data_IF_698778129346
#
_entry.id   IF_698778129346
#
_cell.length_a   1.000
_cell.length_b   1.000
_cell.length_c   1.000
_cell.angle_alpha   90.00
_cell.angle_beta   90.00
_cell.angle_gamma   90.00
#
_symmetry.space_group_name_H-M   'P 1'
#
loop_
_entity.id
_entity.type
_entity.pdbx_description
1 polymer ?
#
# COMPACT_ATOMS: atom_id res chain seq x y z
N UNK A 1 63.04 3.65 21.59
CA UNK A 1 61.96 2.23 21.06
C UNK A 1 62.89 1.24 20.02
N UNK A 2 62.50 0.03 20.78
CA UNK A 2 63.33 -1.44 20.90
C UNK A 2 62.92 -2.23 19.52
N UNK A 3 62.98 -2.84 19.00
CA UNK A 3 63.23 -3.39 17.78
C UNK A 3 61.88 -4.32 17.98
N UNK A 4 61.53 -4.77 19.18
CA UNK A 4 60.33 -5.59 19.63
C UNK A 4 59.39 -4.76 19.87
N UNK A 5 59.19 -3.52 20.27
CA UNK A 5 58.06 -2.42 19.72
C UNK A 5 57.71 -2.43 18.63
N UNK A 6 58.74 -2.18 18.29
CA UNK A 6 58.16 -2.26 15.75
C UNK A 6 57.63 -3.65 15.54
N UNK A 7 58.38 -4.66 16.54
CA UNK A 7 57.59 -6.20 15.64
C UNK A 7 56.20 -6.12 16.53
N UNK A 8 56.05 -5.84 17.71
CA UNK A 8 54.68 -5.76 18.28
C UNK A 8 53.49 -5.32 17.61
N UNK A 9 53.98 -3.85 16.93
CA UNK A 9 53.00 -2.82 16.55
C UNK A 9 52.74 -3.60 15.29
N UNK A 10 53.75 -3.88 14.26
CA UNK A 10 53.42 -4.70 13.28
C UNK A 10 52.85 -5.81 13.16
N UNK A 11 52.67 -6.58 14.20
CA UNK A 11 51.50 -7.78 14.59
C UNK A 11 50.42 -7.59 14.96
N UNK A 12 50.09 -6.22 15.86
CA UNK A 12 49.11 -5.41 15.79
C UNK A 12 48.01 -5.29 14.69
N UNK A 13 48.92 -4.72 13.94
CA UNK A 13 48.16 -4.24 12.60
C UNK A 13 47.76 -5.10 11.45
N UNK A 14 48.38 -6.29 11.37
CA UNK A 14 48.57 -7.66 10.24
C UNK A 14 46.77 -8.20 11.29
N UNK A 15 47.05 -8.15 12.80
CA UNK A 15 45.76 -8.99 12.99
C UNK A 15 44.13 -7.75 12.94
N UNK A 16 44.86 -6.71 12.80
CA UNK A 16 43.36 -5.53 12.54
C UNK A 16 43.11 -5.93 11.57
N UNK A 17 43.79 -5.66 10.20
CA UNK A 17 43.83 -6.02 8.78
C UNK A 17 42.78 -7.40 8.53
N UNK A 18 43.16 -8.71 9.17
CA UNK A 18 42.39 -9.56 9.27
C UNK A 18 41.26 -9.88 9.85
N UNK A 19 41.24 -9.14 10.97
CA UNK A 19 40.03 -9.40 11.62
C UNK A 19 38.74 -8.13 10.78
N UNK A 20 39.46 -7.32 10.25
CA UNK A 20 38.54 -6.47 9.25
C UNK A 20 38.25 -6.84 8.18
N UNK A 21 39.18 -8.10 7.33
CA UNK A 21 38.72 -8.55 6.15
C UNK A 21 37.79 -9.81 6.91
N UNK A 22 38.03 -10.01 8.21
CA UNK A 22 36.49 -11.44 8.69
C UNK A 22 35.79 -10.61 8.62
N UNK A 23 35.69 -9.77 9.13
CA UNK A 23 34.02 -8.74 9.24
C UNK A 23 33.38 -8.46 7.99
N UNK A 24 34.16 -8.22 7.20
CA UNK A 24 33.98 -7.30 5.82
C UNK A 24 33.17 -8.57 5.37
N UNK A 25 33.25 -10.22 4.81
CA UNK A 25 33.49 -11.23 4.29
C UNK A 25 32.03 -11.68 5.13
N UNK A 26 32.09 -11.78 6.43
CA UNK A 26 30.30 -12.12 6.91
C UNK A 26 29.42 -11.13 7.08
N UNK A 27 29.91 -10.01 6.68
CA UNK A 27 29.09 -9.21 6.01
C UNK A 27 28.81 -8.94 4.29
N UNK A 28 29.78 -8.96 3.72
CA UNK A 28 28.84 -9.55 2.27
C UNK A 28 28.55 -10.90 2.37
N UNK A 29 28.93 -11.66 3.35
CA UNK A 29 27.60 -12.87 3.40
C UNK A 29 26.27 -12.90 3.74
N UNK A 30 26.12 -12.01 4.59
CA UNK A 30 24.86 -11.33 5.18
C UNK A 30 23.92 -11.05 4.31
N UNK A 31 24.24 -10.53 3.14
CA UNK A 31 23.69 -9.70 2.31
C UNK A 31 22.68 -10.29 1.34
N UNK A 32 22.44 -11.96 1.33
CA UNK A 32 21.45 -12.68 0.54
C UNK A 32 20.59 -13.51 1.73
N UNK A 33 20.45 -13.04 2.61
CA UNK A 33 19.42 -13.00 3.57
C UNK A 33 18.89 -12.16 3.28
N UNK A 34 17.91 -11.56 2.40
CA UNK A 34 16.42 -11.09 1.90
C UNK A 34 16.13 -10.16 3.42
N UNK A 35 16.46 -9.61 3.71
CA UNK A 35 16.02 -8.40 4.64
C UNK A 35 14.84 -7.68 4.12
N UNK A 36 13.26 -8.60 4.52
CA UNK A 36 12.35 -8.27 4.04
C UNK A 36 12.23 -6.75 5.14
N UNK A 37 12.23 -5.89 4.23
CA UNK A 37 12.45 -4.32 4.53
C UNK A 37 10.31 -4.32 5.14
N UNK A 38 10.38 -4.36 6.44
CA UNK A 38 8.83 -4.00 6.61
C UNK A 38 8.37 -2.64 6.17
N UNK A 39 8.74 -1.60 5.56
CA UNK A 39 8.25 -0.49 6.15
C UNK A 39 8.00 1.04 4.91
N UNK A 40 7.72 0.05 3.54
CA UNK A 40 6.85 0.56 2.58
C UNK A 40 6.04 -0.67 1.89
N UNK A 41 4.55 -0.87 2.51
CA UNK A 41 3.46 -1.17 1.56
C UNK A 41 3.30 -1.07 0.66
N UNK A 42 3.83 -1.47 -0.83
CA UNK A 42 3.51 -0.16 -1.62
C UNK A 42 1.94 -0.09 -2.10
N UNK A 43 1.21 0.53 -2.86
CA UNK A 43 -0.02 -0.02 -3.23
C UNK A 43 -0.24 -0.82 -4.00
N UNK A 44 0.51 -1.49 -4.69
CA UNK A 44 0.55 -2.96 -5.34
C UNK A 44 0.01 -4.03 -4.35
N UNK A 45 1.11 -3.95 -2.94
CA UNK A 45 1.02 -4.87 -2.07
C UNK A 45 -0.18 -4.48 -1.24
N UNK A 46 -0.66 -3.68 -1.70
CA UNK A 46 -2.26 -3.64 -0.45
C UNK A 46 -3.23 -3.43 -1.59
N UNK A 47 -3.24 -3.32 -2.79
CA UNK A 47 -4.24 -4.01 -3.83
C UNK A 47 -4.25 -5.67 -3.94
N UNK A 48 -3.05 -6.42 -3.98
CA UNK A 48 -3.13 -7.82 -3.77
C UNK A 48 -3.87 -8.21 -2.41
N UNK A 49 -3.58 -7.71 -1.52
CA UNK A 49 -4.03 -7.93 -0.27
C UNK A 49 -5.51 -7.31 -0.06
N UNK A 50 -5.92 -6.70 -0.72
CA UNK A 50 -7.30 -6.01 -0.98
C UNK A 50 -8.54 -7.70 -2.03
N UNK A 51 -7.71 -7.67 -2.61
CA UNK A 51 -7.94 -8.66 -3.85
C UNK A 51 -8.22 -9.90 -2.77
N UNK A 52 -7.49 -10.18 -2.01
CA UNK A 52 -7.46 -11.54 -1.33
C UNK A 52 -8.44 -11.50 -0.22
N UNK A 53 -9.19 -10.60 0.18
CA UNK A 53 -10.23 -10.75 1.18
C UNK A 53 -11.35 -10.48 0.39
N UNK A 54 -11.43 -11.04 -1.17
CA UNK A 54 -12.90 -11.12 -1.86
C UNK A 54 -13.80 -9.74 -1.53
N UNK A 55 -13.03 -8.46 -1.50
CA UNK A 55 -14.39 -7.74 -1.69
C UNK A 55 -15.53 -7.92 -2.40
N UNK A 56 -16.69 -7.22 -2.17
CA UNK A 56 -17.67 -7.25 -2.90
C UNK A 56 -17.53 -6.74 -4.10
N UNK A 57 -17.95 -6.86 -5.65
CA UNK A 57 -18.08 -6.18 -6.43
C UNK A 57 -19.48 -5.50 -6.49
N UNK A 58 -19.36 -4.30 -7.29
CA UNK A 58 -20.80 -3.71 -7.61
C UNK A 58 -21.09 -3.18 -8.60
N UNK A 59 -22.04 -4.06 -10.23
CA UNK A 59 -21.92 -3.36 -11.25
C UNK A 59 -22.58 -1.94 -11.32
N UNK A 60 -23.66 -1.71 -10.64
CA UNK A 60 -24.35 -0.51 -10.78
C UNK A 60 -25.43 -0.71 -11.83
N UNK A 61 -25.87 -1.67 -12.61
CA UNK A 61 -26.96 -2.13 -13.42
C UNK A 61 -27.46 -3.22 -13.10
N UNK A 62 -27.25 -3.99 -12.37
CA UNK A 62 -28.07 -5.57 -11.93
C UNK A 62 -29.35 -5.37 -10.73
N UNK A 63 -30.01 -5.70 -11.24
CA UNK A 63 -31.14 -6.04 -10.15
C UNK A 63 -31.03 -6.86 -9.04
N UNK A 64 -31.49 -6.19 -7.42
CA UNK A 64 -30.99 -6.25 -6.67
C UNK A 64 -29.30 -6.30 -5.79
N UNK A 65 -28.92 -5.85 -6.93
CA UNK A 65 -27.63 -5.18 -6.24
C UNK A 65 -28.39 -3.89 -4.91
N UNK A 66 -27.52 -4.52 -3.45
CA UNK A 66 -27.52 -3.02 -2.70
C UNK A 66 -26.82 -2.24 -2.40
N UNK A 67 -26.66 -1.07 -3.47
CA UNK A 67 -25.64 0.17 -2.86
C UNK A 67 -25.05 0.45 -1.23
N UNK A 68 -25.89 0.47 -0.39
CA UNK A 68 -25.54 0.42 1.13
C UNK A 68 -24.74 -0.74 1.27
N UNK A 69 -25.24 -1.93 1.06
CA UNK A 69 -24.47 -3.04 1.53
C UNK A 69 -23.26 -3.17 0.71
N UNK A 70 -23.22 -2.77 -0.04
CA UNK A 70 -21.73 -2.95 -1.62
C UNK A 70 -20.46 -1.66 -0.64
N UNK A 71 -21.32 -0.47 0.02
CA UNK A 71 -20.18 0.60 0.52
C UNK A 71 -20.09 0.17 1.63
N UNK A 72 -20.41 -0.47 2.37
CA UNK A 72 -20.38 -0.47 4.21
C UNK A 72 -19.40 -2.07 4.49
N UNK A 73 -19.57 -3.21 3.48
CA UNK A 73 -18.86 -4.24 3.22
C UNK A 73 -16.75 -3.86 2.43
N UNK A 74 -17.04 -2.98 1.66
CA UNK A 74 -16.09 -2.14 0.75
C UNK A 74 -15.54 -1.59 1.96
N UNK A 75 -16.34 -0.76 2.74
CA UNK A 75 -15.98 0.13 3.49
C UNK A 75 -14.47 -0.79 4.97
N UNK A 76 -15.57 -1.44 5.11
CA UNK A 76 -15.36 -2.78 6.54
C UNK A 76 -13.60 -2.96 5.56
N UNK A 77 -13.40 -3.83 4.85
CA UNK A 77 -12.60 -4.14 4.25
C UNK A 77 -11.41 -3.11 4.33
N UNK A 78 -11.29 -2.45 3.75
CA UNK A 78 -10.24 -0.87 3.63
C UNK A 78 -9.94 -0.11 4.43
N UNK A 79 -11.04 -0.27 5.60
CA UNK A 79 -10.90 0.36 7.07
C UNK A 79 -9.92 -0.47 7.52
N UNK A 80 -10.22 -1.81 7.57
CA UNK A 80 -9.03 -2.80 8.55
C UNK A 80 -7.86 -3.05 7.86
N UNK A 81 -7.91 -2.46 7.17
CA UNK A 81 -5.99 -2.82 6.33
C UNK A 81 -5.47 -1.79 6.67
N UNK A 82 -5.88 -0.43 7.39
CA UNK A 82 -5.05 1.15 7.43
C UNK A 82 -4.75 1.78 7.00
N UNK A 83 -5.30 1.73 5.75
CA UNK A 83 -4.61 2.58 4.68
C UNK A 83 -5.03 4.16 4.87
N UNK A 84 -4.40 5.20 4.58
CA UNK A 84 -5.14 6.23 4.45
C UNK A 84 -6.27 6.79 3.20
N UNK A 85 -7.30 7.59 3.63
CA UNK A 85 -8.07 8.12 2.48
C UNK A 85 -8.42 7.86 1.45
N UNK A 86 -7.14 8.46 1.22
CA UNK A 86 -7.06 8.75 -0.14
C UNK A 86 -7.12 7.00 -0.85
N UNK A 87 -5.94 6.19 -0.76
CA UNK A 87 -6.07 4.83 -0.89
C UNK A 87 -7.15 4.19 -0.53
N UNK A 88 -8.51 4.46 0.32
CA UNK A 88 -9.31 3.70 0.50
C UNK A 88 -10.37 3.73 -0.69
N UNK A 89 -10.01 4.91 -1.29
CA UNK A 89 -10.93 5.26 -2.60
C UNK A 89 -10.29 4.51 -3.78
N UNK A 90 -9.09 4.55 -3.79
CA UNK A 90 -8.57 3.50 -5.03
C UNK A 90 -8.93 2.27 -4.96
N UNK A 91 -8.57 1.45 -3.99
CA UNK A 91 -8.89 -0.09 -3.61
C UNK A 91 -10.33 -0.11 -4.03
N UNK A 92 -11.22 0.82 -3.23
CA UNK A 92 -12.93 0.89 -3.32
C UNK A 92 -13.09 0.35 -5.19
N UNK A 93 -12.55 1.43 -5.81
CA UNK A 93 -12.94 1.43 -7.13
C UNK A 93 -12.58 0.32 -8.20
N UNK A 94 -11.59 -0.07 -7.84
CA UNK A 94 -11.22 -1.80 -8.43
C UNK A 94 -12.90 -2.52 -8.10
N UNK A 95 -13.44 -2.25 -7.25
CA UNK A 95 -15.06 -3.02 -6.88
C UNK A 95 -15.58 -2.51 -7.96
N UNK A 96 -15.73 -1.55 -8.58
CA UNK A 96 -16.80 -0.81 -9.25
C UNK A 96 -16.24 -1.68 -10.99
N UNK A 97 -17.43 -2.06 -11.59
CA UNK A 97 -17.70 -2.45 -12.70
C UNK A 97 -18.60 -1.98 -13.50
N UNK A 98 -18.70 -1.93 -14.58
CA UNK A 98 -20.04 -1.96 -15.55
C UNK A 98 -19.87 -0.65 -15.86
N UNK A 99 -21.32 -0.04 -15.13
CA UNK A 99 -21.91 0.80 -15.12
C UNK A 99 -21.03 1.79 -14.19
N UNK A 100 -21.03 1.08 -13.26
CA UNK A 100 -20.46 1.86 -11.84
C UNK A 100 -19.04 2.57 -11.80
N UNK A 101 -18.10 1.54 -12.81
CA UNK A 101 -16.83 2.53 -13.26
C UNK A 101 -16.58 2.95 -14.43
N UNK A 102 -17.65 2.89 -15.35
CA UNK A 102 -17.80 4.44 -16.16
C UNK A 102 -17.80 5.70 -15.48
N UNK A 103 -19.15 5.70 -14.18
CA UNK A 103 -19.36 6.39 -13.43
C UNK A 103 -18.28 6.82 -12.60
N UNK A 104 -17.97 6.51 -12.35
CA UNK A 104 -16.53 6.63 -10.78
C UNK A 104 -15.29 7.58 -11.96
N UNK A 105 -15.27 7.21 -13.01
CA UNK A 105 -14.08 7.84 -14.11
C UNK A 105 -14.75 9.07 -14.34
N UNK A 106 -15.62 9.72 -14.63
CA UNK A 106 -16.63 10.46 -15.11
C UNK A 106 -16.62 11.43 -13.86
N UNK A 107 -17.20 10.66 -12.65
CA UNK A 107 -17.58 11.94 -11.52
C UNK A 107 -16.03 12.40 -10.69
N UNK A 108 -14.96 11.62 -11.22
CA UNK A 108 -13.98 11.85 -10.34
C UNK A 108 -13.03 13.02 -11.72
N UNK A 109 -13.10 12.83 -13.30
CA UNK A 109 -12.27 13.80 -14.02
C UNK A 109 -13.22 14.98 -13.65
N UNK A 110 -14.50 15.43 -13.69
CA UNK A 110 -15.24 16.59 -13.26
C UNK A 110 -14.88 17.50 -11.96
N UNK A 111 -14.28 16.67 -11.23
CA UNK A 111 -13.81 17.53 -10.11
C UNK A 111 -13.21 18.97 -10.73
N UNK A 112 -12.94 19.81 -10.19
CA UNK A 112 -12.11 21.20 -10.50
C UNK A 112 -10.86 21.21 -10.23
N UNK A 113 -10.10 22.27 -11.39
CA UNK A 113 -8.74 21.55 -11.38
C UNK A 113 -8.10 22.38 -9.91
N UNK A 114 -7.33 21.47 -8.98
CA UNK A 114 -7.14 22.12 -7.83
C UNK A 114 -7.68 21.63 -6.89
N UNK A 115 -8.37 20.75 -6.60
CA UNK A 115 -9.63 19.73 -5.50
C UNK A 115 -8.84 18.82 -4.78
N UNK A 116 -8.57 19.19 -3.80
CA UNK A 116 -7.92 18.34 -2.77
C UNK A 116 -8.44 16.51 -3.19
N UNK A 117 -7.78 16.13 -1.95
CA UNK A 117 -7.81 14.70 -2.15
C UNK A 117 -9.54 14.08 -1.77
N UNK A 118 -10.27 13.46 -3.22
CA UNK A 118 -11.23 12.93 -2.34
C UNK A 118 -11.30 11.95 -1.05
N UNK A 119 -12.09 12.52 -0.60
CA UNK A 119 -12.46 11.70 1.17
C UNK A 119 -13.49 11.07 0.82
N UNK A 120 -13.70 9.91 1.97
CA UNK A 120 -14.22 8.34 1.64
C UNK A 120 -16.04 8.96 1.70
N UNK A 121 -16.26 10.26 2.85
CA UNK A 121 -17.91 10.46 2.52
C UNK A 121 -17.76 10.95 1.54
N UNK A 122 -17.32 12.06 1.09
CA UNK A 122 -17.61 12.82 -0.24
C UNK A 122 -17.99 11.81 -1.33
N UNK A 123 -17.10 10.44 -1.73
CA UNK A 123 -17.54 9.19 -2.29
C UNK A 123 -18.63 8.85 -1.66
N UNK A 124 -18.88 8.50 -0.20
CA UNK A 124 -20.43 7.68 -0.10
C UNK A 124 -21.09 8.59 -0.51
N UNK A 125 -21.28 10.03 -0.31
CA UNK A 125 -22.50 11.01 -0.87
C UNK A 125 -23.02 10.67 -2.56
N UNK A 126 -21.71 10.80 -3.25
CA UNK A 126 -21.81 11.00 -4.13
C UNK A 126 -22.45 9.47 -5.10
N UNK A 127 -21.54 8.40 -4.46
CA UNK A 127 -22.24 6.95 -4.97
C UNK A 127 -23.56 6.87 -4.28
N UNK A 128 -24.37 7.01 -3.36
CA UNK A 128 -25.70 7.01 -3.18
C UNK A 128 -26.54 7.82 -3.63
N UNK A 129 -25.90 9.37 -3.91
CA UNK A 129 -26.54 9.78 -5.11
C UNK A 129 -27.09 9.40 -6.57
N UNK A 130 -26.18 8.52 -7.25
CA UNK A 130 -26.14 7.97 -7.94
C UNK A 130 -27.16 6.81 -7.84
N UNK A 131 -27.07 5.49 -7.48
CA UNK A 131 -27.18 4.02 -6.76
C UNK A 131 -28.21 4.07 -6.38
N UNK A 132 -28.25 4.82 -5.29
CA UNK A 132 -29.54 5.24 -4.71
C UNK A 132 -30.11 6.47 -4.30
N UNK A 133 -30.83 6.83 -5.74
CA UNK A 133 -31.58 7.83 -5.57
C UNK A 133 -33.24 7.55 -4.93
N UNK A 134 -33.11 8.11 -3.93
CA UNK A 134 -34.44 8.20 -3.00
C UNK A 134 -35.85 8.60 -4.01
N UNK A 135 -36.80 7.46 -4.16
CA UNK A 135 -38.04 7.87 -4.89
C UNK A 135 -37.72 9.58 -4.06
N UNK A 136 -38.72 10.35 -5.01
CA UNK A 136 -39.37 11.54 -4.62
C UNK A 136 -40.70 11.18 -5.29
#
# INVERSE_FOLDING_TARGET
MTNEDVRSALLMMAQAVTTRAQAMKSQATRGVEAHVNPIVSTMASRLKDFMMMNPLVFLGSKVGEDPQENVDEVYKVVNSMGVPSIEKIELASYQLKDVSQVWFTQWKNNRPAGAGPIEWEVFKEAFFGRFFPCEK
#
